data_IF_302447478218
#
_entry.id   IF_302447478218
#
_cell.length_a   1.000
_cell.length_b   1.000
_cell.length_c   1.000
_cell.angle_alpha   90.00
_cell.angle_beta   90.00
_cell.angle_gamma   90.00
#
_symmetry.space_group_name_H-M   'P 1'
#
loop_
_entity.id
_entity.type
_entity.pdbx_description
1 polymer ?
#
# COMPACT_ATOMS: atom_id res chain seq x y z
N UNK A 1 19.06 -1.75 -43.00
CA UNK A 1 18.68 -2.55 -41.87
C UNK A 1 19.76 -2.28 -40.51
N UNK A 2 20.83 -2.24 -41.02
CA UNK A 2 21.78 -2.20 -39.59
C UNK A 2 21.47 -1.10 -38.95
N UNK A 3 21.52 0.15 -39.54
CA UNK A 3 21.52 1.57 -39.36
C UNK A 3 20.37 1.84 -38.00
N UNK A 4 19.02 1.15 -39.04
CA UNK A 4 17.93 1.23 -37.79
C UNK A 4 17.79 0.17 -36.41
N UNK A 5 18.36 -0.67 -36.42
CA UNK A 5 18.61 -1.40 -35.19
C UNK A 5 19.41 -0.80 -34.05
N UNK A 6 20.76 0.29 -34.99
CA UNK A 6 21.56 0.52 -33.94
C UNK A 6 20.78 2.15 -33.22
N UNK A 7 19.69 2.52 -33.71
CA UNK A 7 19.00 3.77 -33.40
C UNK A 7 17.97 3.34 -32.19
N UNK A 8 17.43 1.99 -32.30
CA UNK A 8 17.00 1.36 -31.88
C UNK A 8 17.41 1.28 -30.43
N UNK A 9 18.65 0.81 -30.47
CA UNK A 9 19.65 0.66 -29.67
C UNK A 9 19.76 1.76 -28.52
N UNK A 10 20.26 2.77 -29.69
CA UNK A 10 20.68 3.93 -28.26
C UNK A 10 19.04 4.52 -28.51
N UNK A 11 18.38 4.99 -28.36
CA UNK A 11 17.26 5.13 -28.13
C UNK A 11 16.47 4.36 -26.61
N UNK A 12 17.23 3.42 -26.30
CA UNK A 12 17.03 2.23 -25.80
C UNK A 12 17.73 2.64 -24.16
N UNK A 13 19.19 2.79 -24.76
CA UNK A 13 20.20 3.58 -23.52
C UNK A 13 19.64 4.85 -23.07
N UNK A 14 18.99 5.77 -23.89
CA UNK A 14 18.93 7.10 -23.76
C UNK A 14 18.03 6.79 -22.30
N UNK A 15 16.65 6.01 -22.89
CA UNK A 15 15.37 5.85 -21.97
C UNK A 15 15.99 5.48 -20.65
N UNK A 16 17.03 4.08 -20.81
CA UNK A 16 17.32 3.96 -19.70
C UNK A 16 17.77 4.70 -18.71
N UNK A 17 19.47 5.30 -18.97
CA UNK A 17 19.85 6.12 -18.81
C UNK A 17 18.75 7.78 -18.18
N UNK A 18 17.55 8.03 -18.51
CA UNK A 18 16.41 8.67 -18.04
C UNK A 18 15.80 8.61 -16.88
N UNK A 19 15.55 6.69 -17.14
CA UNK A 19 15.00 5.93 -15.74
C UNK A 19 15.71 6.05 -14.71
N UNK A 20 17.18 5.52 -14.67
CA UNK A 20 18.33 6.04 -13.78
C UNK A 20 18.17 7.18 -13.01
N UNK A 21 18.00 8.35 -13.95
CA UNK A 21 18.14 9.72 -13.22
C UNK A 21 16.72 9.88 -12.71
N UNK A 22 15.43 9.53 -13.12
CA UNK A 22 14.44 9.51 -12.17
C UNK A 22 14.21 8.62 -10.78
N UNK A 23 14.68 7.65 -11.05
CA UNK A 23 15.47 7.12 -10.02
C UNK A 23 15.90 7.71 -8.44
N UNK A 24 17.32 8.73 -8.82
CA UNK A 24 18.18 9.12 -8.34
C UNK A 24 17.43 10.76 -7.84
N UNK A 25 16.30 10.46 -8.79
CA UNK A 25 15.89 11.93 -8.82
C UNK A 25 14.43 11.81 -7.50
N UNK A 26 13.92 10.55 -7.50
CA UNK A 26 13.22 10.23 -6.59
C UNK A 26 13.67 9.70 -4.48
N UNK A 27 15.02 9.90 -5.06
CA UNK A 27 15.49 9.36 -3.71
C UNK A 27 16.48 10.56 -3.22
N UNK A 28 16.43 11.55 -4.02
CA UNK A 28 17.19 12.73 -3.72
C UNK A 28 15.60 13.29 -2.81
N UNK A 29 16.07 13.45 -1.56
CA UNK A 29 14.81 13.93 -0.89
C UNK A 29 15.23 15.39 -0.77
N UNK A 30 14.39 16.24 -2.08
CA UNK A 30 13.86 17.59 -1.94
C UNK A 30 12.30 17.50 -2.30
N UNK A 31 11.38 17.88 -1.22
CA UNK A 31 9.85 17.59 -1.19
C UNK A 31 9.59 18.01 -2.62
N UNK A 32 9.83 18.16 -3.75
CA UNK A 32 9.04 18.42 -4.91
C UNK A 32 9.21 17.21 -6.20
N UNK A 33 9.44 16.16 -5.68
CA UNK A 33 9.25 14.72 -6.34
C UNK A 33 8.25 14.41 -6.97
N UNK A 34 7.02 14.52 -6.07
CA UNK A 34 5.93 13.69 -5.78
C UNK A 34 4.83 13.66 -7.01
N UNK A 35 4.95 14.63 -8.35
CA UNK A 35 4.18 14.94 -9.34
C UNK A 35 4.73 14.35 -10.37
N UNK A 36 5.84 13.67 -10.86
CA UNK A 36 6.25 13.28 -11.75
C UNK A 36 6.98 11.75 -12.15
N UNK A 37 7.16 11.17 -10.58
CA UNK A 37 8.22 9.88 -10.81
C UNK A 37 7.07 8.74 -11.26
N UNK A 38 5.54 9.04 -10.57
CA UNK A 38 4.96 7.84 -10.88
C UNK A 38 4.60 7.88 -12.45
N UNK A 39 3.97 8.87 -13.56
CA UNK A 39 3.88 8.62 -14.75
C UNK A 39 5.36 8.31 -15.45
N UNK A 40 6.12 8.65 -15.17
CA UNK A 40 7.59 8.51 -15.77
C UNK A 40 7.66 6.64 -15.72
N UNK A 41 7.44 6.46 -14.74
CA UNK A 41 7.92 4.60 -14.26
C UNK A 41 6.51 3.66 -15.38
N UNK A 42 5.42 4.49 -15.19
CA UNK A 42 4.31 4.02 -16.49
C UNK A 42 4.66 4.42 -17.60
N UNK A 43 5.22 5.49 -18.16
CA UNK A 43 5.54 5.37 -19.81
C UNK A 43 6.45 4.24 -19.83
N UNK A 44 7.62 3.95 -19.49
CA UNK A 44 8.58 3.21 -19.37
C UNK A 44 8.48 1.65 -19.33
N UNK A 45 7.26 1.63 -18.65
CA UNK A 45 6.54 -0.04 -18.66
C UNK A 45 6.33 -0.55 -19.85
N UNK A 46 5.35 0.76 -20.21
CA UNK A 46 4.71 0.81 -21.68
C UNK A 46 5.30 1.16 -22.17
N UNK A 47 6.92 1.70 -22.63
CA UNK A 47 7.41 1.58 -23.66
C UNK A 47 8.76 -0.04 -23.68
N UNK A 48 8.64 -0.59 -22.97
CA UNK A 48 9.15 -1.72 -22.56
C UNK A 48 8.07 -3.09 -23.22
N UNK A 49 6.63 -2.96 -23.06
CA UNK A 49 6.27 -3.53 -23.59
C UNK A 49 6.00 -3.42 -24.72
N UNK A 50 5.97 -2.07 -25.23
CA UNK A 50 5.73 -1.43 -27.28
C UNK A 50 6.90 -2.57 -27.40
N UNK A 51 8.40 -2.27 -26.61
CA UNK A 51 9.74 -2.45 -27.93
C UNK A 51 9.56 -4.45 -27.67
N UNK A 52 8.69 -4.71 -26.83
CA UNK A 52 8.79 -6.64 -26.75
C UNK A 52 7.89 -7.11 -27.85
N UNK A 53 6.71 -6.07 -28.04
CA UNK A 53 5.84 -6.37 -29.11
C UNK A 53 6.66 -6.15 -30.66
N UNK A 54 7.56 -5.17 -30.70
CA UNK A 54 8.37 -4.71 -31.91
C UNK A 54 9.29 -5.78 -32.66
N UNK A 55 9.45 -7.09 -32.13
CA UNK A 55 10.90 -7.75 -32.33
C UNK A 55 10.09 -9.19 -33.33
N UNK A 56 9.34 -8.99 -34.26
CA UNK A 56 8.78 -10.22 -35.19
C UNK A 56 9.65 -11.13 -36.42
N UNK A 57 10.83 -10.88 -35.61
CA UNK A 57 11.95 -12.02 -36.74
C UNK A 57 12.74 -12.80 -36.03
N UNK A 58 12.20 -13.19 -34.59
CA UNK A 58 13.26 -14.69 -34.14
C UNK A 58 12.46 -15.90 -33.90
N UNK A 59 13.07 -16.96 -34.06
CA UNK A 59 12.24 -18.27 -34.42
C UNK A 59 11.97 -18.56 -32.95
N UNK A 60 12.09 -17.44 -31.82
CA UNK A 60 11.91 -17.99 -30.73
C UNK A 60 11.81 -16.38 -30.07
N UNK A 61 10.52 -16.07 -29.91
CA UNK A 61 10.03 -14.89 -29.45
C UNK A 61 10.02 -14.56 -28.23
N UNK A 62 9.84 -15.85 -27.44
CA UNK A 62 9.33 -15.96 -26.26
C UNK A 62 10.12 -16.04 -24.93
N UNK A 63 11.74 -16.27 -25.87
CA UNK A 63 13.22 -16.49 -25.07
C UNK A 63 13.42 -15.55 -25.23
N UNK A 64 13.60 -14.36 -26.27
CA UNK A 64 14.17 -12.88 -26.15
C UNK A 64 13.39 -12.38 -25.33
N UNK A 65 12.45 -12.45 -25.07
CA UNK A 65 10.98 -11.61 -24.69
C UNK A 65 11.86 -12.11 -22.78
N UNK A 66 12.28 -13.22 -22.45
CA UNK A 66 12.32 -13.31 -20.63
C UNK A 66 13.98 -13.30 -20.41
N UNK A 67 14.46 -13.13 -21.64
CA UNK A 67 16.14 -12.72 -21.46
C UNK A 67 16.41 -11.42 -21.59
N UNK A 68 15.20 -10.57 -22.32
CA UNK A 68 15.08 -9.18 -22.12
C UNK A 68 14.47 -8.34 -21.23
N UNK A 69 14.02 -9.39 -20.69
CA UNK A 69 13.21 -8.93 -18.76
C UNK A 69 13.96 -9.52 -17.90
N UNK A 70 14.61 -10.92 -18.09
CA UNK A 70 16.01 -10.95 -17.03
C UNK A 70 17.10 -9.69 -16.81
N UNK A 71 17.53 -9.96 -17.84
CA UNK A 71 18.73 -8.42 -18.03
C UNK A 71 18.27 -7.11 -17.79
N UNK A 72 16.99 -6.39 -17.63
CA UNK A 72 16.62 -5.38 -17.16
C UNK A 72 16.38 -5.92 -15.66
N UNK A 73 15.90 -6.87 -14.92
CA UNK A 73 16.07 -7.13 -13.75
C UNK A 73 17.04 -7.02 -13.05
N UNK A 74 18.09 -7.79 -13.67
CA UNK A 74 19.24 -7.81 -13.47
C UNK A 74 19.80 -6.80 -13.42
N UNK A 75 19.75 -5.48 -14.25
CA UNK A 75 20.52 -4.14 -13.79
C UNK A 75 19.87 -3.70 -12.83
N UNK A 76 18.36 -3.67 -12.77
CA UNK A 76 17.72 -2.89 -11.78
C UNK A 76 18.51 -3.66 -10.17
N UNK A 77 18.22 -4.58 -10.14
CA UNK A 77 19.26 -4.92 -8.61
C UNK A 77 20.81 -4.84 -8.54
N UNK A 78 21.37 -4.82 -10.00
CA UNK A 78 22.92 -3.84 -10.36
C UNK A 78 23.05 -2.26 -9.70
N UNK A 79 21.67 -1.55 -10.09
CA UNK A 79 21.70 -0.57 -9.50
C UNK A 79 21.28 -0.10 -8.35
N UNK A 80 20.62 -0.81 -7.72
CA UNK A 80 20.23 -0.61 -6.26
C UNK A 80 21.29 -1.12 -5.43
N UNK A 81 21.90 -2.49 -5.29
CA UNK A 81 23.20 -2.77 -4.84
C UNK A 81 24.35 -1.58 -4.98
N UNK A 82 24.41 -0.83 -6.21
CA UNK A 82 25.96 0.11 -6.41
C UNK A 82 24.65 1.44 -5.20
N UNK A 83 23.78 1.74 -5.24
CA UNK A 83 23.14 2.65 -4.64
C UNK A 83 23.33 2.42 -3.06
N UNK A 84 22.93 0.99 -2.69
CA UNK A 84 22.95 0.59 -1.41
C UNK A 84 24.56 0.58 -0.76
N UNK A 85 26.05 0.62 -1.73
CA UNK A 85 26.77 0.64 -1.45
C UNK A 85 27.61 1.95 -1.05
N UNK A 86 26.83 2.72 -1.55
CA UNK A 86 27.35 4.46 -1.79
C UNK A 86 26.60 5.01 -0.20
N UNK A 87 25.46 4.61 -0.20
CA UNK A 87 24.29 5.01 0.91
C UNK A 87 24.65 4.67 2.66
N UNK A 88 25.78 3.86 2.46
CA UNK A 88 26.20 3.36 3.89
C UNK A 88 25.20 3.12 5.13
N UNK A 89 23.95 2.67 4.83
CA UNK A 89 22.95 2.40 5.59
C UNK A 89 23.31 1.21 6.49
N UNK A 90 22.93 0.80 7.34
CA UNK A 90 23.03 0.03 8.46
C UNK A 90 22.39 -0.90 8.36
N UNK A 91 20.96 -0.73 7.53
CA UNK A 91 20.14 -1.90 6.92
C UNK A 91 20.36 -2.73 5.55
N UNK A 92 21.63 -2.38 5.08
CA UNK A 92 22.10 -2.78 3.59
C UNK A 92 22.32 -4.34 4.10
N UNK A 93 23.53 -5.39 4.97
CA UNK A 93 24.02 -5.77 5.05
C UNK A 93 23.06 -6.88 4.62
N UNK A 94 21.66 -7.49 5.41
CA UNK A 94 21.12 -8.17 5.53
C UNK A 94 20.32 -8.79 3.72
N UNK A 95 20.00 -7.52 3.76
CA UNK A 95 18.71 -7.52 2.02
C UNK A 95 19.85 -7.81 1.10
N UNK A 96 21.30 -7.59 1.24
CA UNK A 96 22.08 -7.90 -0.45
C UNK A 96 22.54 -9.19 -0.21
N UNK A 97 22.79 -9.68 1.08
CA UNK A 97 23.23 -11.15 1.44
C UNK A 97 21.62 -12.35 0.53
N UNK A 98 20.73 -11.93 1.06
CA UNK A 98 19.35 -12.35 0.42
C UNK A 98 19.56 -12.13 -1.25
N UNK A 99 19.64 -10.51 -1.92
CA UNK A 99 19.49 -10.27 -3.11
C UNK A 99 20.42 -11.38 -3.80
N UNK A 100 21.59 -11.28 -3.15
CA UNK A 100 22.82 -12.40 -3.67
C UNK A 100 22.39 -13.63 -3.63
N UNK A 101 22.16 -14.30 -3.21
CA UNK A 101 21.42 -15.67 -2.94
C UNK A 101 20.47 -15.78 -4.09
N UNK A 102 19.55 -14.89 -4.28
CA UNK A 102 18.27 -15.06 -4.62
C UNK A 102 19.17 -15.01 -6.43
N UNK A 103 20.25 -14.03 -6.90
CA UNK A 103 21.14 -14.10 -7.86
C UNK A 103 21.70 -15.48 -8.18
N UNK A 104 22.40 -15.82 -7.41
CA UNK A 104 23.10 -17.15 -7.80
C UNK A 104 22.05 -18.34 -7.81
N UNK A 105 20.71 -18.35 -7.16
CA UNK A 105 19.83 -19.16 -7.34
C UNK A 105 19.36 -19.53 -8.40
N UNK A 106 18.96 -17.84 -9.28
CA UNK A 106 18.40 -17.33 -10.68
C UNK A 106 19.46 -18.15 -11.87
N UNK A 107 21.17 -17.83 -11.52
CA UNK A 107 21.60 -17.94 -12.42
C UNK A 107 22.06 -19.69 -12.54
N UNK A 108 22.05 -20.16 -11.62
CA UNK A 108 21.88 -21.77 -11.44
C UNK A 108 21.00 -22.25 -12.01
N UNK A 109 19.55 -21.71 -11.66
CA UNK A 109 18.31 -22.49 -12.59
C UNK A 109 18.03 -22.46 -14.19
N UNK A 110 19.04 -21.20 -14.58
CA UNK A 110 19.14 -20.75 -15.76
C UNK A 110 20.02 -21.56 -16.79
N UNK A 111 20.95 -22.22 -15.99
CA UNK A 111 21.90 -22.85 -16.44
C UNK A 111 21.81 -24.69 -16.66
N UNK A 112 20.58 -25.09 -16.10
CA UNK A 112 19.84 -26.62 -16.66
C UNK A 112 19.07 -26.87 -17.53
N UNK A 113 18.94 -26.11 -18.52
CA UNK A 113 18.23 -26.08 -19.46
C UNK A 113 18.91 -26.37 -21.01
N UNK A 114 19.83 -27.18 -20.30
CA UNK A 114 20.67 -28.06 -21.43
C UNK A 114 20.46 -29.98 -21.76
N UNK A 115 20.11 -30.50 -22.69
CA UNK A 115 20.22 -31.49 -22.43
C UNK A 115 21.11 -32.37 -22.84
N UNK A 116 21.30 -33.42 -21.58
CA UNK A 116 22.70 -34.04 -21.10
C UNK A 116 22.29 -35.89 -22.28
N UNK A 117 23.07 -35.63 -23.29
CA UNK A 117 23.13 -36.59 -24.07
C UNK A 117 23.83 -37.87 -23.62
N UNK A 118 23.02 -39.05 -22.99
CA UNK A 118 23.11 -40.17 -22.02
C UNK A 118 24.66 -41.11 -23.13
N UNK A 119 25.25 -41.56 -22.09
CA UNK A 119 26.58 -42.48 -22.13
C UNK A 119 25.69 -44.30 -22.32
N UNK A 120 26.38 -44.73 -23.69
CA UNK A 120 26.30 -46.05 -23.35
C UNK A 120 26.90 -46.59 -24.56
N UNK A 121 27.79 -47.50 -23.61
CA UNK A 121 29.04 -48.52 -24.38
C UNK A 121 28.72 -49.37 -24.59
N UNK A 122 29.32 -50.29 -25.90
CA UNK A 122 29.15 -51.62 -26.19
C UNK A 122 30.20 -52.20 -27.10
N UNK A 123 30.74 -53.20 -27.08
CA UNK A 123 31.12 -54.32 -27.61
C UNK A 123 32.40 -54.06 -28.09
N UNK A 124 33.27 -55.73 -27.00
CA UNK A 124 34.72 -55.77 -28.11
C UNK A 124 34.30 -57.52 -28.43
N UNK A 125 34.58 -58.18 -29.19
CA UNK A 125 33.98 -59.51 -29.79
C UNK A 125 35.34 -60.30 -29.96
N UNK A 126 35.25 -61.72 -29.59
CA UNK A 126 35.73 -63.13 -30.25
C UNK A 126 37.66 -63.38 -29.32
N UNK A 127 37.42 -64.44 -28.67
CA UNK A 127 38.28 -65.64 -29.10
C UNK A 127 38.32 -66.74 -28.83
N UNK A 128 37.88 -68.09 -29.36
CA UNK A 128 37.61 -69.27 -28.83
C UNK A 128 39.18 -69.98 -28.68
N UNK A 129 38.25 -71.65 -28.40
CA UNK A 129 39.57 -72.53 -28.37
C UNK A 129 39.86 -73.30 -26.85
N UNK A 130 39.16 -73.92 -26.11
CA UNK A 130 40.05 -75.75 -26.10
C UNK A 130 40.78 -75.84 -25.14
N UNK A 131 40.89 -76.90 -24.38
CA UNK A 131 40.24 -78.56 -24.10
C UNK A 131 40.81 -79.26 -22.90
N UNK A 132 39.93 -79.15 -22.11
CA UNK A 132 40.17 -80.41 -21.14
C UNK A 132 41.11 -80.79 -20.50
N UNK A 133 40.15 -81.36 -18.94
CA UNK A 133 40.35 -82.17 -17.41
C UNK A 133 41.36 -82.16 -16.84
N UNK A 134 41.09 -81.82 -15.54
CA UNK A 134 41.81 -82.52 -14.28
C UNK A 134 41.50 -81.50 -13.06
N UNK A 135 39.88 -81.21 -12.33
CA UNK A 135 39.57 -80.89 -11.23
C UNK A 135 38.08 -80.94 -11.04
N UNK A 136 37.93 -82.16 -10.56
CA UNK A 136 35.99 -81.91 -10.40
C UNK A 136 35.44 -82.21 -8.57
N UNK A 137 36.57 -82.34 -7.77
CA UNK A 137 36.15 -82.17 -6.30
C UNK A 137 36.49 -80.29 -5.74
N UNK A 138 37.62 -79.58 -6.35
CA UNK A 138 37.88 -78.62 -5.91
C UNK A 138 36.89 -77.28 -6.63
N UNK A 139 36.50 -77.71 -7.98
CA UNK A 139 35.79 -77.38 -8.79
C UNK A 139 33.97 -76.86 -8.25
N UNK A 140 33.76 -77.96 -7.27
CA UNK A 140 32.26 -77.71 -6.97
C UNK A 140 32.23 -76.95 -5.62
N UNK A 141 33.29 -77.00 -4.86
CA UNK A 141 33.18 -76.13 -3.81
C UNK A 141 33.91 -74.30 -3.92
N UNK A 142 34.51 -74.36 -4.96
CA UNK A 142 34.31 -72.92 -5.75
C UNK A 142 33.11 -72.47 -6.19
N UNK A 143 32.75 -72.91 -7.04
CA UNK A 143 31.14 -72.65 -7.42
C UNK A 143 30.20 -72.53 -6.00
N UNK A 144 30.10 -73.62 -5.18
CA UNK A 144 29.27 -73.38 -3.92
C UNK A 144 29.44 -71.97 -3.02
N UNK A 145 30.95 -71.84 -3.43
CA UNK A 145 31.11 -70.41 -2.79
C UNK A 145 31.31 -69.38 -3.46
N UNK A 146 31.40 -69.23 -4.64
CA UNK A 146 30.88 -68.09 -5.65
C UNK A 146 29.23 -67.84 -5.49
N UNK A 147 28.70 -69.05 -5.17
CA UNK A 147 27.17 -68.78 -5.51
C UNK A 147 26.77 -68.17 -4.02
N UNK A 148 27.29 -68.85 -3.28
CA UNK A 148 27.21 -68.50 -1.20
C UNK A 148 27.47 -66.89 -1.25
N UNK A 149 28.91 -66.66 -1.72
CA UNK A 149 29.31 -65.23 -1.54
C UNK A 149 28.22 -64.04 -2.70
N UNK A 150 27.61 -64.53 -3.77
CA UNK A 150 26.56 -64.06 -4.73
C UNK A 150 25.38 -63.47 -4.16
N UNK A 151 24.83 -64.62 -3.39
CA UNK A 151 24.08 -64.88 -2.66
C UNK A 151 23.72 -63.47 -1.51
N UNK A 152 24.83 -63.76 -0.48
CA UNK A 152 25.11 -62.73 0.79
C UNK A 152 25.34 -61.10 -0.11
N UNK A 153 25.96 -61.42 -1.06
CA UNK A 153 26.08 -59.86 -1.42
C UNK A 153 24.35 -59.14 -2.09
N UNK A 154 23.76 -60.36 -3.00
CA UNK A 154 22.52 -59.83 -2.91
C UNK A 154 21.43 -59.12 -1.76
N UNK A 155 21.77 -60.39 -0.75
CA UNK A 155 20.79 -59.95 0.80
C UNK A 155 21.69 -58.28 1.34
N UNK A 156 22.77 -58.11 1.08
CA UNK A 156 23.59 -56.94 1.99
C UNK A 156 22.96 -55.91 1.07
N UNK A 157 23.10 -55.88 -0.25
CA UNK A 157 22.76 -54.95 -1.29
C UNK A 157 20.94 -54.86 -0.79
N UNK A 158 19.88 -55.84 -0.48
CA UNK A 158 18.41 -55.60 -0.35
C UNK A 158 18.47 -54.89 1.00
N UNK A 159 19.33 -55.43 2.08
CA UNK A 159 19.68 -54.62 3.56
C UNK A 159 20.00 -52.97 3.08
N UNK A 160 20.76 -52.77 2.37
CA UNK A 160 21.13 -51.54 2.25
C UNK A 160 19.91 -50.36 1.79
N UNK A 161 19.47 -51.46 0.91
CA UNK A 161 17.90 -50.57 -0.14
C UNK A 161 16.83 -50.53 0.97
N UNK A 162 16.62 -51.45 1.91
CA UNK A 162 15.93 -51.54 3.15
C UNK A 162 15.66 -49.72 3.97
N UNK A 163 17.13 -50.23 4.49
CA UNK A 163 17.67 -48.74 4.99
C UNK A 163 17.28 -47.53 4.23
N UNK A 164 18.06 -47.75 3.29
CA UNK A 164 17.67 -45.94 2.33
C UNK A 164 16.40 -45.69 2.79
N UNK A 165 15.66 -46.88 2.07
CA UNK A 165 13.69 -46.39 1.67
C UNK A 165 13.86 -45.84 3.46
N UNK A 166 13.68 -46.81 4.51
CA UNK A 166 13.71 -46.23 5.65
C UNK A 166 14.27 -44.87 6.30
N UNK A 167 15.38 -44.08 5.86
CA UNK A 167 15.98 -43.16 6.18
C UNK A 167 14.98 -41.92 5.42
N UNK A 168 14.84 -42.23 4.09
CA UNK A 168 14.14 -41.79 2.98
C UNK A 168 11.67 -41.14 3.57
N UNK A 169 11.96 -41.90 3.97
CA UNK A 169 10.35 -42.60 4.78
C UNK A 169 10.54 -41.28 6.01
N UNK A 170 11.51 -41.68 6.47
CA UNK A 170 11.58 -40.56 8.48
C UNK A 170 12.01 -39.30 7.54
N UNK A 171 12.74 -39.27 6.99
CA UNK A 171 13.07 -37.87 6.52
C UNK A 171 11.64 -37.30 6.07
N UNK A 172 10.79 -38.05 4.79
CA UNK A 172 9.43 -37.20 4.67
C UNK A 172 8.65 -37.02 5.53
N UNK A 173 8.34 -37.51 6.59
CA UNK A 173 7.54 -37.54 7.52
C UNK A 173 8.37 -36.12 8.60
N UNK A 174 9.76 -35.71 9.00
CA UNK A 174 9.94 -35.02 9.40
C UNK A 174 9.51 -33.57 8.43
N UNK A 175 9.83 -33.57 7.34
CA UNK A 175 9.43 -32.81 6.25
C UNK A 175 8.19 -32.18 6.41
N UNK A 176 6.84 -33.11 6.55
CA UNK A 176 5.91 -33.16 6.49
C UNK A 176 5.28 -32.37 7.71
N UNK A 177 5.82 -33.30 9.06
CA UNK A 177 5.88 -32.89 10.32
C UNK A 177 6.37 -30.70 10.64
N UNK A 178 7.40 -30.28 10.07
CA UNK A 178 7.52 -29.17 9.63
C UNK A 178 6.88 -28.63 8.69
N UNK A 179 6.33 -28.76 8.02
CA UNK A 179 4.90 -28.16 7.01
C UNK A 179 3.81 -27.61 8.12
N UNK A 180 3.34 -28.67 8.32
CA UNK A 180 2.29 -29.31 9.29
C UNK A 180 2.02 -27.69 10.32
N UNK A 181 3.93 -28.02 11.27
CA UNK A 181 4.21 -26.93 12.36
C UNK A 181 4.26 -25.26 11.45
N UNK A 182 4.48 -25.09 10.65
CA UNK A 182 4.72 -23.71 9.67
C UNK A 182 3.66 -23.42 8.95
N UNK A 183 2.48 -24.41 8.49
CA UNK A 183 1.10 -24.09 7.95
C UNK A 183 0.13 -23.64 9.54
N UNK A 184 0.32 -24.25 10.46
CA UNK A 184 -0.60 -23.90 11.96
C UNK A 184 0.03 -22.78 12.64
N UNK A 185 1.29 -22.70 12.50
CA UNK A 185 2.08 -20.75 12.63
C UNK A 185 1.19 -19.93 12.02
N UNK A 186 1.30 -19.73 10.80
CA UNK A 186 0.99 -19.16 9.63
C UNK A 186 -0.66 -18.31 10.14
N UNK A 187 -1.52 -19.91 9.97
CA UNK A 187 -3.25 -20.01 10.35
C UNK A 187 -3.17 -18.80 11.64
N UNK A 188 -2.41 -19.56 12.86
CA UNK A 188 -2.01 -18.50 13.93
C UNK A 188 -2.17 -17.05 13.83
N UNK A 189 -0.93 -16.54 13.36
CA UNK A 189 -0.72 -15.49 12.72
C UNK A 189 -1.81 -14.24 11.70
N UNK A 190 -2.16 -15.65 10.95
CA UNK A 190 -3.37 -14.84 10.36
C UNK A 190 -4.63 -14.82 10.97
N UNK A 191 -4.95 -15.78 11.99
CA UNK A 191 -5.86 -15.90 12.56
C UNK A 191 -5.77 -14.39 14.10
N UNK A 192 -4.40 -14.05 14.40
CA UNK A 192 -4.43 -13.12 15.33
C UNK A 192 -4.67 -12.07 14.36
N UNK A 193 -3.73 -11.56 12.94
CA UNK A 193 -3.78 -10.55 12.55
C UNK A 193 -5.58 -10.13 12.08
N UNK A 194 -6.32 -11.17 11.87
CA UNK A 194 -7.83 -10.97 11.48
C UNK A 194 -8.46 -10.38 12.37
N UNK A 195 -7.92 -10.82 13.95
CA UNK A 195 -8.61 -10.05 15.34
C UNK A 195 -8.40 -8.59 15.85
N UNK A 196 -6.77 -8.50 15.06
CA UNK A 196 -6.36 -7.22 15.26
C UNK A 196 -6.79 -6.45 14.62
N UNK A 197 -7.21 -6.65 13.18
CA UNK A 197 -8.28 -5.71 12.14
C UNK A 197 -9.47 -5.37 12.33
N UNK A 198 -10.05 -6.50 13.40
CA UNK A 198 -11.47 -6.60 13.19
C UNK A 198 -11.56 -5.58 14.96
N UNK A 199 -10.27 -5.73 15.95
CA UNK A 199 -10.35 -4.57 16.75
C UNK A 199 -10.26 -3.31 16.56
N UNK A 200 -9.16 -3.18 15.51
CA UNK A 200 -9.22 -1.67 15.31
C UNK A 200 -10.46 -1.33 14.43
N UNK A 201 -10.93 -1.62 13.63
CA UNK A 201 -12.28 -1.25 12.78
C UNK A 201 -13.35 -1.21 13.95
N UNK A 202 -13.37 -2.18 15.28
CA UNK A 202 -14.37 -1.66 16.21
C UNK A 202 -13.93 -0.41 16.71
N UNK A 203 -12.81 -0.37 17.34
CA UNK A 203 -12.16 1.29 17.87
C UNK A 203 -12.62 2.16 17.05
N UNK A 204 -12.41 2.25 15.56
CA UNK A 204 -12.79 3.09 14.91
C UNK A 204 -14.12 3.24 14.65
N UNK A 205 -15.03 2.61 14.46
CA UNK A 205 -16.45 2.69 14.59
C UNK A 205 -17.04 3.34 15.70
N UNK A 206 -16.78 2.98 16.83
CA UNK A 206 -17.26 3.43 18.25
C UNK A 206 -16.53 4.90 18.59
N UNK A 207 -15.60 5.05 18.03
CA UNK A 207 -15.10 6.51 17.86
C UNK A 207 -15.07 7.58 17.03
N UNK A 208 -15.83 7.30 15.69
CA UNK A 208 -16.49 7.37 14.27
C UNK A 208 -18.31 8.22 15.04
N UNK A 209 -19.01 6.83 15.89
CA UNK A 209 -19.88 6.95 16.61
C UNK A 209 -20.13 8.06 17.58
N UNK A 210 -19.47 7.97 18.39
CA UNK A 210 -18.54 9.10 19.60
C UNK A 210 -18.49 10.79 19.06
N UNK A 211 -17.83 10.42 18.42
CA UNK A 211 -17.75 12.04 17.52
C UNK A 211 -19.30 12.45 17.01
N UNK A 212 -19.89 11.69 16.15
CA UNK A 212 -21.27 11.72 15.71
C UNK A 212 -22.22 12.27 16.98
N UNK A 213 -22.18 11.28 17.89
CA UNK A 213 -23.06 11.99 18.70
C UNK A 213 -22.92 12.81 19.92
N UNK A 214 -21.60 13.21 19.44
CA UNK A 214 -20.66 14.68 20.01
C UNK A 214 -20.98 15.90 19.06
N UNK A 215 -20.92 15.59 18.14
CA UNK A 215 -21.47 16.68 17.21
C UNK A 215 -23.32 17.21 17.06
N UNK A 216 -23.87 15.96 16.96
CA UNK A 216 -24.86 16.32 17.10
C UNK A 216 -25.58 16.93 18.42
N UNK A 217 -24.94 16.51 19.82
CA UNK A 217 -25.33 17.25 21.08
C UNK A 217 -25.09 19.14 20.14
N UNK A 218 -23.98 18.86 20.10
CA UNK A 218 -23.27 20.86 19.86
C UNK A 218 -24.04 20.98 19.26
N UNK A 219 -24.64 20.65 17.76
CA UNK A 219 -25.67 21.06 17.05
C UNK A 219 -27.06 21.24 17.43
N UNK A 220 -27.44 20.34 19.06
CA UNK A 220 -28.76 20.91 19.56
C UNK A 220 -28.51 21.83 20.14
N UNK A 221 -27.63 21.71 20.90
CA UNK A 221 -27.25 23.21 22.01
C UNK A 221 -26.34 23.97 21.40
N UNK A 222 -26.42 24.27 20.11
CA UNK A 222 -26.68 25.36 19.40
C UNK A 222 -27.82 26.03 18.99
N UNK A 223 -28.71 24.83 18.93
CA UNK A 223 -30.27 25.00 18.22
C UNK A 223 -30.70 25.71 19.37
N UNK A 224 -30.87 25.14 20.52
CA UNK A 224 -30.94 25.35 21.78
C UNK A 224 -30.85 26.70 21.74
N UNK A 225 -29.53 27.29 22.07
CA UNK A 225 -29.42 28.96 22.01
C UNK A 225 -29.70 29.83 21.49
N UNK A 226 -29.62 29.39 19.82
CA UNK A 226 -30.61 30.11 19.01
C UNK A 226 -32.04 30.74 19.15
N UNK A 227 -32.90 29.89 19.87
CA UNK A 227 -34.16 29.78 19.87
C UNK A 227 -34.44 30.41 21.19
N UNK A 228 -33.50 30.65 22.06
CA UNK A 228 -33.98 30.89 23.39
C UNK A 228 -33.48 32.38 23.12
N UNK A 229 -31.97 33.40 22.25
CA UNK A 229 -31.90 34.42 21.44
C UNK A 229 -33.02 34.76 21.30
N UNK A 230 -33.34 34.57 20.05
CA UNK A 230 -35.03 34.52 19.36
C UNK A 230 -36.12 35.33 20.39
N UNK A 231 -36.59 34.48 21.35
CA UNK A 231 -37.38 34.21 22.30
C UNK A 231 -36.70 35.62 23.16
N UNK A 232 -35.43 35.51 23.80
CA UNK A 232 -35.28 36.73 24.17
C UNK A 232 -35.59 38.25 23.52
N UNK A 233 -35.62 37.95 22.24
CA UNK A 233 -34.99 39.53 21.07
C UNK A 233 -37.05 39.62 20.79
N UNK A 234 -38.05 38.61 20.94
CA UNK A 234 -39.58 38.85 20.74
C UNK A 234 -39.69 39.47 22.08
N UNK A 235 -39.15 38.37 23.53
CA UNK A 235 -40.03 39.67 24.48
C UNK A 235 -39.23 40.70 24.89
N UNK A 236 -37.95 41.50 24.42
CA UNK A 236 -38.00 42.76 24.29
C UNK A 236 -38.44 43.66 23.41
N UNK A 237 -38.72 43.41 22.19
CA UNK A 237 -39.69 44.23 21.04
C UNK A 237 -40.98 44.18 21.56
N UNK A 238 -41.70 43.13 22.83
CA UNK A 238 -42.78 43.72 23.23
C UNK A 238 -43.16 44.51 23.92
N UNK A 239 -41.35 45.08 25.06
CA UNK A 239 -42.44 45.86 25.72
C UNK A 239 -41.41 47.41 25.53
N UNK A 240 -41.18 47.40 24.00
CA UNK A 240 -40.79 49.00 23.54
C UNK A 240 -42.92 49.44 23.74
N UNK A 241 -42.78 50.81 24.40
CA UNK A 241 -43.90 51.45 24.30
C UNK A 241 -44.47 51.37 22.80
N UNK A 242 -45.37 51.40 22.19
CA UNK A 242 -45.95 51.94 21.00
C UNK A 242 -45.54 53.21 21.06
N UNK A 243 -44.59 53.92 21.26
CA UNK A 243 -45.02 55.39 21.33
C UNK A 243 -45.72 56.72 20.16
N UNK A 244 -47.00 56.40 20.66
CA UNK A 244 -48.25 57.17 19.02
C UNK A 244 -47.31 58.14 18.99
N UNK A 245 -47.13 57.96 17.67
CA UNK A 245 -47.01 59.27 16.86
C UNK A 245 -47.72 60.52 17.46
N UNK A 246 -47.24 61.08 18.54
CA UNK A 246 -47.10 62.71 19.22
C UNK A 246 -46.33 63.57 18.68
N UNK A 247 -45.05 63.49 17.87
CA UNK A 247 -44.49 64.20 17.80
C UNK A 247 -45.01 65.52 16.57
N UNK A 248 -45.13 66.96 17.42
CA UNK A 248 -45.59 67.81 16.54
C UNK A 248 -46.69 68.53 16.61
N UNK A 249 -47.41 68.47 17.84
CA UNK A 249 -48.75 69.57 18.00
C UNK A 249 -48.07 70.83 17.93
N UNK A 250 -48.26 72.03 17.02
CA UNK A 250 -47.32 73.20 17.32
C UNK A 250 -49.09 74.19 17.63
N UNK A 251 -48.65 74.97 18.77
CA UNK A 251 -49.74 75.41 18.79
C UNK A 251 -48.76 77.25 18.78
N UNK A 252 -50.24 78.21 18.09
CA UNK A 252 -49.53 79.46 17.75
C UNK A 252 -49.73 80.54 18.59
N UNK A 253 -50.70 80.38 19.43
CA UNK A 253 -50.86 80.99 21.23
C UNK A 253 -51.80 79.85 22.25
N UNK A 254 -52.00 80.51 23.07
CA UNK A 254 -53.25 79.94 24.32
C UNK A 254 -54.42 79.89 23.75
N UNK A 255 -54.92 80.41 23.08
CA UNK A 255 -56.26 80.63 22.78
C UNK A 255 -56.25 79.03 21.92
N UNK A 256 -55.32 79.24 21.12
CA UNK A 256 -55.54 77.56 19.85
C UNK A 256 -55.23 76.54 21.06
N UNK A 257 -54.42 76.67 21.79
CA UNK A 257 -54.41 75.25 23.41
C UNK A 257 -55.45 75.39 23.63
N UNK A 258 -56.53 76.09 24.24
CA UNK A 258 -57.80 76.23 24.84
C UNK A 258 -58.93 75.70 23.87
N UNK A 259 -58.79 76.05 22.55
CA UNK A 259 -59.55 75.67 21.96
C UNK A 259 -59.55 74.49 21.51
N UNK A 260 -58.31 73.42 21.50
CA UNK A 260 -58.15 72.06 21.32
C UNK A 260 -58.11 71.57 22.78
N UNK A 261 -58.57 71.95 24.05
CA UNK A 261 -58.86 71.42 24.96
C UNK A 261 -57.88 71.02 25.46
N UNK A 262 -56.71 71.71 25.45
CA UNK A 262 -55.42 70.77 25.94
C UNK A 262 -54.28 71.57 27.27
N UNK A 263 -55.19 73.07 27.58
CA UNK A 263 -54.85 73.49 28.65
C UNK A 263 -55.00 73.46 30.07
N UNK A 264 -54.40 73.03 30.84
CA UNK A 264 -52.72 74.23 30.76
C UNK A 264 -51.91 72.61 30.01
N UNK A 265 -51.02 73.10 29.80
CA UNK A 265 -49.76 72.09 28.54
C UNK A 265 -48.38 72.50 29.42
N UNK A 266 -48.08 71.34 29.93
CA UNK A 266 -46.83 70.95 31.05
C UNK A 266 -45.50 70.69 30.27
N UNK A 267 -44.64 71.39 30.21
CA UNK A 267 -42.94 70.77 29.92
C UNK A 267 -42.78 69.09 29.64
N UNK A 268 -42.70 69.12 28.25
CA UNK A 268 -42.29 67.91 27.89
C UNK A 268 -43.74 67.30 27.49
N UNK A 269 -44.61 67.73 27.64
CA UNK A 269 -45.89 67.40 26.69
C UNK A 269 -46.22 67.69 25.32
N UNK A 270 -46.36 66.67 24.58
CA UNK A 270 -46.49 67.39 22.86
C UNK A 270 -47.42 68.69 22.73
N UNK A 271 -46.79 69.78 22.13
CA UNK A 271 -47.46 70.93 21.85
C UNK A 271 -46.64 71.96 22.96
N UNK A 272 -46.14 71.73 23.91
CA UNK A 272 -45.65 72.52 24.64
C UNK A 272 -44.46 73.71 24.34
N UNK A 273 -44.13 74.38 24.08
CA UNK A 273 -43.24 75.64 23.47
C UNK A 273 -43.22 76.56 24.57
N UNK A 274 -42.01 77.15 24.82
CA UNK A 274 -41.46 78.24 25.93
C UNK A 274 -42.42 79.38 25.13
N UNK A 275 -42.77 79.74 24.55
CA UNK A 275 -43.82 80.85 23.77
C UNK A 275 -45.06 80.98 24.26
N UNK A 276 -45.51 79.95 24.75
CA UNK A 276 -46.83 79.58 25.25
C UNK A 276 -46.84 79.92 27.15
N UNK A 277 -45.75 79.44 27.83
CA UNK A 277 -45.36 79.62 29.25
C UNK A 277 -44.67 81.12 29.26
N UNK A 278 -45.57 82.21 29.66
CA UNK A 278 -45.00 83.40 29.91
C UNK A 278 -44.45 83.83 30.74
N UNK A 279 -44.24 83.17 32.02
CA UNK A 279 -43.56 82.96 33.22
C UNK A 279 -42.75 82.01 33.46
N UNK A 280 -42.79 80.99 32.75
CA UNK A 280 -41.68 80.46 32.55
C UNK A 280 -41.62 78.98 33.80
N UNK A 281 -42.80 78.84 34.47
CA UNK A 281 -42.80 77.97 35.85
C UNK A 281 -43.03 76.49 34.89
N UNK A 282 -42.89 76.22 33.67
CA UNK A 282 -43.18 74.74 33.40
C UNK A 282 -44.79 74.51 32.89
N UNK A 283 -45.75 75.58 32.85
CA UNK A 283 -46.82 74.98 32.93
C UNK A 283 -47.24 76.53 31.82
N UNK A 284 -47.15 76.07 30.76
CA UNK A 284 -47.81 76.70 29.74
C UNK A 284 -49.37 77.01 29.56
N UNK A 285 -50.03 78.43 29.65
CA UNK A 285 -51.38 78.45 28.93
C UNK A 285 -52.78 78.52 30.48
N UNK A 286 -51.88 78.28 31.55
CA UNK A 286 -53.06 78.19 32.42
C UNK A 286 -53.69 79.02 33.24
N UNK A 287 -53.66 80.47 32.74
CA UNK A 287 -54.89 81.44 33.01
C UNK A 287 -55.42 82.21 31.70
#
# INVERSE_FOLDING_TARGET
MTILSNIGAALFFIAFILFILCIISFFKKNGKAKQYGRPAVILFMISILLTGMGTTKSEHPVIDFFATLSLILFIFFLVLAILSVIKKTGVAKKQFIITAILFVIFVALSSISAPSSEKTTATSKKVASNTTEQKDSDKKELEKKEANEKTQKQEDEKRQAEEQARKQEDEKRLAEEQARKQQEEQKRLADEQARQQQEEQKRQADEQARQQQEEQKRQADEQARKQQEEQKKAQQAQTQPAAGNTSNAYYKNCAAVREAGKAPLYKGQPGYASHLDRDGDGVACEK
#
